data_IF_405163480085
#
_entry.id   IF_405163480085
#
_cell.length_a   1.000
_cell.length_b   1.000
_cell.length_c   1.000
_cell.angle_alpha   90.00
_cell.angle_beta   90.00
_cell.angle_gamma   90.00
#
_symmetry.space_group_name_H-M   'P 1'
#
loop_
_entity.id
_entity.type
_entity.pdbx_description
1 polymer ?
#
# COMPACT_ATOMS: atom_id res chain seq x y z
N UNK A 1 -15.93 -25.16 -11.23
CA UNK A 1 -17.07 -24.03 -11.03
C UNK A 1 -16.92 -23.13 -10.55
N UNK A 2 -16.44 -21.96 -10.56
CA UNK A 2 -16.48 -20.98 -9.43
C UNK A 2 -17.18 -20.52 -8.39
N UNK A 3 -16.43 -20.83 -7.32
CA UNK A 3 -17.23 -20.59 -6.05
C UNK A 3 -16.54 -19.76 -5.04
N UNK A 4 -17.13 -19.64 -3.82
CA UNK A 4 -16.37 -18.90 -2.83
C UNK A 4 -15.01 -18.88 -2.23
N UNK A 5 -15.27 -20.75 -1.93
CA UNK A 5 -14.03 -20.98 -1.65
C UNK A 5 -12.70 -21.13 -2.59
N UNK A 6 -13.52 -21.28 -3.72
CA UNK A 6 -12.23 -21.31 -4.76
C UNK A 6 -11.48 -19.64 -4.80
N UNK A 7 -12.17 -18.81 -4.63
CA UNK A 7 -12.20 -17.47 -5.07
C UNK A 7 -11.34 -17.12 -3.23
N UNK A 8 -11.72 -17.43 -2.37
CA UNK A 8 -11.03 -17.70 -1.20
C UNK A 8 -9.86 -18.11 -1.24
N UNK A 9 -9.00 -19.15 -1.47
CA UNK A 9 -7.65 -20.30 -2.34
C UNK A 9 -7.32 -19.28 -2.81
N UNK A 10 -8.00 -18.91 -4.00
CA UNK A 10 -7.15 -18.31 -5.19
C UNK A 10 -6.67 -17.04 -4.52
N UNK A 11 -7.16 -15.85 -3.66
CA UNK A 11 -6.97 -14.29 -2.95
C UNK A 11 -5.96 -15.14 -1.65
N UNK A 12 -5.62 -16.27 -1.10
CA UNK A 12 -4.93 -16.60 -0.26
C UNK A 12 -3.22 -16.99 -1.27
N UNK A 13 -3.54 -17.28 -2.50
CA UNK A 13 -2.25 -17.72 -3.52
C UNK A 13 -1.56 -16.02 -3.32
N UNK A 14 -2.89 -15.90 -4.45
CA UNK A 14 -2.33 -14.05 -4.65
C UNK A 14 -2.28 -13.20 -3.95
N UNK A 15 -2.45 -13.57 -2.13
CA UNK A 15 -2.24 -12.40 -1.25
C UNK A 15 -0.02 -12.61 -0.96
N UNK A 16 0.08 -13.90 -1.24
CA UNK A 16 1.47 -14.63 -1.06
C UNK A 16 2.17 -14.11 -2.51
N UNK A 17 1.52 -14.20 -3.93
CA UNK A 17 2.36 -14.56 -5.65
C UNK A 17 1.85 -13.03 -5.88
N UNK A 18 2.87 -12.51 -6.83
CA UNK A 18 2.33 -11.41 -7.12
C UNK A 18 1.94 -12.40 -8.92
N UNK A 19 0.61 -12.14 -9.09
CA UNK A 19 0.03 -12.96 -9.75
C UNK A 19 -0.36 -11.94 -11.73
N UNK A 20 0.87 -11.23 -11.99
CA UNK A 20 1.31 -10.52 -13.22
C UNK A 20 0.42 -11.31 -14.09
N UNK A 21 0.98 -12.64 -14.28
CA UNK A 21 0.50 -13.37 -15.52
C UNK A 21 -0.83 -13.93 -15.73
N UNK A 22 -1.67 -13.31 -15.05
CA UNK A 22 -3.10 -13.71 -15.11
C UNK A 22 -4.19 -12.79 -14.67
N UNK A 23 -3.60 -10.98 -14.59
CA UNK A 23 -4.64 -10.49 -13.79
C UNK A 23 -5.87 -10.38 -14.36
N UNK A 24 -6.75 -10.54 -13.01
CA UNK A 24 -8.07 -10.34 -13.47
C UNK A 24 -9.35 -11.57 -13.57
N UNK A 25 -8.44 -13.06 -13.31
CA UNK A 25 -8.88 -14.44 -13.39
C UNK A 25 -9.96 -14.61 -12.13
N UNK A 26 -9.35 -14.07 -10.63
CA UNK A 26 -10.58 -13.95 -9.83
C UNK A 26 -11.25 -12.91 -9.58
N UNK A 27 -11.07 -11.86 -10.43
CA UNK A 27 -11.81 -10.83 -10.55
C UNK A 27 -13.17 -11.34 -11.64
N UNK A 28 -12.82 -12.23 -12.52
CA UNK A 28 -14.08 -12.10 -13.79
C UNK A 28 -14.75 -13.52 -12.77
N UNK A 29 -14.05 -15.19 -11.94
CA UNK A 29 -14.66 -15.53 -11.53
C UNK A 29 -15.52 -14.99 -10.18
N UNK A 30 -15.23 -13.83 -9.39
CA UNK A 30 -16.19 -13.36 -8.55
C UNK A 30 -17.60 -12.68 -9.34
N UNK A 31 -17.22 -11.81 -10.28
CA UNK A 31 -17.97 -11.21 -10.91
C UNK A 31 -19.15 -12.33 -11.34
N UNK A 32 -18.67 -13.56 -11.93
CA UNK A 32 -19.58 -14.90 -12.51
C UNK A 32 -20.74 -15.09 -11.49
N UNK A 33 -20.23 -15.61 -10.13
CA UNK A 33 -21.04 -15.51 -8.99
C UNK A 33 -21.88 -14.48 -8.37
N UNK A 34 -21.37 -13.38 -9.02
CA UNK A 34 -22.29 -11.94 -8.06
C UNK A 34 -22.13 -11.24 -7.16
N UNK A 35 -20.41 -11.42 -6.90
CA UNK A 35 -19.97 -11.13 -5.62
C UNK A 35 -19.62 -9.49 -5.58
N UNK A 36 -19.95 -8.90 -6.62
CA UNK A 36 -19.93 -6.96 -7.40
C UNK A 36 -21.05 -6.14 -7.02
N UNK A 37 -22.14 -7.36 -6.86
CA UNK A 37 -23.28 -6.43 -7.21
C UNK A 37 -23.77 -5.70 -6.32
N UNK A 38 -23.33 -4.93 -5.15
CA UNK A 38 -23.62 -4.79 -4.13
C UNK A 38 -22.60 -2.90 -3.94
N UNK A 39 -21.75 -3.09 -5.26
CA UNK A 39 -20.98 -1.79 -4.50
C UNK A 39 -21.59 -0.45 -5.43
N UNK A 40 -22.46 -1.03 -6.66
CA UNK A 40 -23.35 0.22 -6.81
C UNK A 40 -24.46 1.06 -6.32
N UNK A 41 -24.71 0.66 -5.03
CA UNK A 41 -25.83 0.80 -4.45
C UNK A 41 -25.58 1.51 -3.73
N UNK A 42 -24.19 1.83 -2.98
CA UNK A 42 -23.69 2.63 -1.63
C UNK A 42 -22.85 3.96 -2.27
N UNK A 43 -23.20 5.10 -1.77
CA UNK A 43 -22.85 6.23 -1.82
C UNK A 43 -21.46 6.14 -0.69
N UNK A 44 -21.59 5.59 0.15
CA UNK A 44 -20.86 5.13 1.77
C UNK A 44 -20.02 3.87 1.31
N UNK A 45 -18.93 3.81 2.03
CA UNK A 45 -18.65 2.61 2.03
C UNK A 45 -18.94 1.60 2.69
N UNK A 46 -20.05 0.74 2.40
CA UNK A 46 -21.28 0.32 3.27
C UNK A 46 -20.82 -0.69 4.02
N UNK A 47 -21.03 -1.33 4.77
CA UNK A 47 -21.10 -2.60 5.08
C UNK A 47 -21.32 -4.06 4.51
N UNK A 48 -22.27 -3.40 3.24
CA UNK A 48 -22.92 -4.11 1.89
C UNK A 48 -22.16 -4.67 1.40
N UNK A 49 -20.61 -3.95 1.10
CA UNK A 49 -19.90 -4.98 0.36
C UNK A 49 -19.25 -6.37 0.73
N UNK A 50 -19.26 -7.23 -0.10
CA UNK A 50 -19.10 -8.03 -0.12
C UNK A 50 -17.71 -8.65 0.87
N UNK A 51 -17.08 -9.37 1.68
CA UNK A 51 -15.61 -8.98 1.97
C UNK A 51 -14.58 -9.58 1.02
N UNK A 52 -14.99 -10.86 0.65
CA UNK A 52 -13.88 -11.37 -0.63
C UNK A 52 -13.96 -10.02 -1.95
N UNK A 53 -15.25 -9.35 -2.27
CA UNK A 53 -14.78 -8.39 -3.29
C UNK A 53 -13.75 -7.47 -3.01
N UNK A 54 -14.12 -7.11 -1.60
CA UNK A 54 -13.32 -5.93 -1.43
C UNK A 54 -11.75 -6.51 -1.59
N UNK A 55 -11.76 -7.83 -0.83
CA UNK A 55 -10.11 -8.33 -0.81
C UNK A 55 -10.13 -8.45 -2.34
N UNK A 56 -10.57 -9.14 -3.01
CA UNK A 56 -10.50 -8.80 -5.02
C UNK A 56 -9.75 -7.57 -5.10
N UNK A 57 -10.69 -6.60 -4.78
CA UNK A 57 -10.39 -5.02 -5.09
C UNK A 57 -8.90 -4.56 -4.61
N UNK A 58 -8.58 -4.81 -3.42
CA UNK A 58 -7.41 -4.59 -2.95
C UNK A 58 -6.48 -5.32 -3.04
N UNK A 59 -6.24 -6.32 -3.59
CA UNK A 59 -5.18 -7.60 -4.06
C UNK A 59 -5.18 -6.22 -6.11
N UNK A 60 -5.61 -6.30 -6.66
CA UNK A 60 -5.88 -6.11 -7.79
C UNK A 60 -5.70 -4.88 -7.97
N UNK A 61 -5.66 -3.87 -6.72
CA UNK A 61 -5.78 -2.59 -6.97
C UNK A 61 -4.44 -2.57 -6.66
N UNK A 62 -3.18 -3.31 -5.56
CA UNK A 62 -2.25 -3.30 -5.19
C UNK A 62 -1.40 -3.63 -6.29
N UNK A 63 -1.58 -4.59 -7.25
CA UNK A 63 -1.22 -4.84 -8.74
C UNK A 63 -0.91 -3.89 -9.57
N UNK A 64 -2.22 -3.16 -10.00
CA UNK A 64 -2.46 -1.89 -10.52
C UNK A 64 -1.26 -0.78 -10.70
N UNK A 65 -1.33 -0.46 -8.96
CA UNK A 65 -0.53 0.42 -8.84
C UNK A 65 1.09 0.38 -8.79
N UNK A 66 1.47 -1.30 -8.74
CA UNK A 66 2.86 -1.39 -8.54
C UNK A 66 3.53 -1.94 -10.69
N UNK A 67 2.34 -2.30 -11.23
CA UNK A 67 2.74 -2.51 -12.54
C UNK A 67 1.98 -1.67 -14.16
N UNK A 68 1.86 -0.41 -13.55
CA UNK A 68 1.22 0.92 -13.76
C UNK A 68 -0.38 0.44 -14.74
N UNK A 69 -1.12 -0.61 -14.41
CA UNK A 69 -2.28 -1.08 -15.03
C UNK A 69 -3.48 -1.04 -14.77
N UNK A 70 -4.80 -0.50 -15.40
CA UNK A 70 -6.03 -0.31 -15.00
C UNK A 70 -6.62 -1.47 -13.96
N UNK A 71 -7.40 -1.50 -12.72
CA UNK A 71 -7.43 -2.71 -12.35
C UNK A 71 -8.90 -3.41 -13.05
N UNK A 72 -8.61 -4.66 -12.74
CA UNK A 72 -9.83 -5.50 -13.63
C UNK A 72 -10.86 -5.53 -12.69
N UNK A 73 -10.77 -5.67 -11.91
CA UNK A 73 -11.72 -5.47 -10.73
C UNK A 73 -12.91 -4.35 -10.87
N UNK A 74 -12.31 -3.40 -11.70
CA UNK A 74 -13.15 -1.80 -12.11
C UNK A 74 -14.50 -2.82 -13.01
N UNK A 75 -15.60 -2.65 -12.06
CA UNK A 75 -16.89 -2.57 -12.83
C UNK A 75 -17.16 -1.29 -13.40
N UNK A 76 -17.50 -1.21 -14.67
CA UNK A 76 -17.92 0.31 -15.21
C UNK A 76 -18.71 1.02 -14.35
N UNK A 77 -18.02 2.24 -14.14
CA UNK A 77 -19.31 3.33 -13.08
C UNK A 77 -18.58 3.25 -11.84
N UNK A 78 -17.84 2.79 -11.32
CA UNK A 78 -16.88 3.56 -9.87
C UNK A 78 -15.61 3.56 -10.16
N UNK A 79 -15.66 4.11 -11.63
CA UNK A 79 -13.93 5.36 -11.96
C UNK A 79 -14.73 7.08 -11.69
N UNK A 80 -15.81 7.08 -11.34
CA UNK A 80 -16.43 8.64 -11.51
C UNK A 80 -16.41 8.74 -10.25
N UNK A 81 -16.58 8.41 -9.04
CA UNK A 81 -16.24 8.78 -7.63
C UNK A 81 -15.32 9.53 -7.30
N UNK A 82 -14.93 10.51 -7.29
CA UNK A 82 -13.92 11.47 -7.00
C UNK A 82 -13.98 10.95 -4.98
N UNK A 83 -13.32 9.95 -4.73
CA UNK A 83 -13.46 10.03 -3.05
C UNK A 83 -12.75 10.90 -2.16
N UNK A 84 -13.56 11.85 -1.46
CA UNK A 84 -13.08 12.84 -0.85
C UNK A 84 -13.13 12.29 0.51
N UNK A 85 -12.14 11.91 1.84
CA UNK A 85 -12.12 11.36 2.73
C UNK A 85 -12.08 12.83 3.87
N UNK A 86 -13.66 12.99 4.08
CA UNK A 86 -14.58 14.66 5.00
C UNK A 86 -14.00 13.89 6.45
N UNK A 87 -13.66 14.52 7.47
CA UNK A 87 -13.72 14.22 8.59
C UNK A 87 -15.62 13.78 9.52
N UNK A 88 -15.07 12.68 10.16
CA UNK A 88 -16.53 12.38 10.97
C UNK A 88 -16.85 11.17 10.09
N UNK A 89 -16.07 10.36 9.07
CA UNK A 89 -16.50 9.24 8.45
C UNK A 89 -16.05 8.30 9.47
N UNK A 90 -16.53 7.50 9.54
CA UNK A 90 -16.56 5.53 10.59
C UNK A 90 -16.27 4.83 9.30
N UNK A 91 -15.30 3.66 9.74
CA UNK A 91 -15.47 2.79 8.59
C UNK A 91 -15.94 1.30 9.99
N UNK A 92 -16.60 0.90 9.33
CA UNK A 92 -17.33 -0.58 10.09
C UNK A 92 -16.78 -1.53 10.23
N UNK A 93 -15.43 -1.78 9.15
CA UNK A 93 -14.10 -2.90 9.28
C UNK A 93 -13.15 -2.44 8.96
N UNK A 94 -12.27 -2.98 9.28
CA UNK A 94 -10.70 -3.23 9.00
C UNK A 94 -10.71 -3.09 7.06
N UNK A 95 -11.59 -4.09 6.57
CA UNK A 95 -11.78 -4.00 5.10
C UNK A 95 -12.35 -2.74 4.25
N UNK A 96 -12.65 -2.18 5.03
CA UNK A 96 -13.92 -1.05 4.82
C UNK A 96 -12.86 0.28 4.61
N UNK A 97 -11.76 0.37 5.54
CA UNK A 97 -10.96 1.29 5.95
C UNK A 97 -9.68 1.05 4.91
N UNK A 98 -9.51 -0.41 4.95
CA UNK A 98 -8.07 -0.40 3.70
C UNK A 98 -8.80 -0.18 2.48
N UNK A 99 -9.98 -0.50 2.23
CA UNK A 99 -10.43 0.17 0.88
C UNK A 99 -10.78 1.30 0.35
N UNK A 100 -11.14 2.41 1.52
CA UNK A 100 -10.95 3.04 1.33
C UNK A 100 -9.69 3.80 0.63
N UNK A 101 -8.50 3.55 1.36
CA UNK A 101 -6.76 3.91 1.52
C UNK A 101 -6.47 3.61 -0.29
N UNK A 102 -7.42 2.69 -0.41
CA UNK A 102 -6.64 1.78 -2.04
C UNK A 102 -7.53 2.17 -2.90
N UNK A 103 -8.59 3.14 -2.42
CA UNK A 103 -9.40 4.30 -3.60
C UNK A 103 -8.75 5.08 -3.88
N UNK A 104 -8.57 5.73 -2.57
CA UNK A 104 -7.68 7.41 -2.78
C UNK A 104 -6.36 7.20 -3.48
N UNK A 105 -5.70 5.77 -2.92
CA UNK A 105 -4.27 5.82 -3.86
C UNK A 105 -4.39 5.57 -5.71
N UNK A 106 -5.81 5.06 -5.66
CA UNK A 106 -5.75 4.21 -7.13
C UNK A 106 -6.82 6.00 -7.73
N UNK A 107 -7.47 6.71 -7.37
CA UNK A 107 -7.48 7.56 -7.81
C UNK A 107 -6.64 9.02 -7.92
N UNK A 108 -5.75 9.13 -6.87
CA UNK A 108 -4.68 9.75 -7.22
C UNK A 108 -3.63 9.55 -8.23
N UNK A 109 -3.23 8.60 -8.58
CA UNK A 109 -2.56 7.33 -9.79
C UNK A 109 -3.34 8.27 -10.84
N UNK A 110 -4.79 7.60 -11.08
CA UNK A 110 -5.48 7.77 -12.15
C UNK A 110 -5.53 9.51 -12.37
N UNK A 111 -5.72 10.10 -11.86
CA UNK A 111 -5.43 11.89 -11.83
C UNK A 111 -4.29 12.01 -12.39
N UNK A 112 -2.94 11.41 -12.11
CA UNK A 112 -1.41 11.45 -12.69
C UNK A 112 -1.87 10.92 -13.62
N UNK A 113 -2.26 10.04 -14.74
CA UNK A 113 -1.98 9.51 -16.00
C UNK A 113 -2.73 10.19 -16.68
N UNK A 114 -3.64 11.46 -16.63
CA UNK A 114 -3.68 12.43 -17.72
C UNK A 114 -2.43 13.09 -18.55
N UNK A 115 -2.54 13.65 -19.32
CA UNK A 115 -1.55 14.52 -20.22
C UNK A 115 -0.59 15.10 -19.19
N UNK A 116 -1.20 15.46 -17.88
CA UNK A 116 0.17 15.97 -16.99
C UNK A 116 1.18 15.11 -16.89
N UNK A 117 2.18 16.29 -16.86
CA UNK A 117 3.58 15.48 -16.03
C UNK A 117 3.99 15.51 -14.94
N UNK A 118 4.09 14.52 -14.27
CA UNK A 118 4.45 14.87 -12.78
C UNK A 118 5.35 16.07 -11.77
N UNK A 119 5.72 17.31 -13.35
CA UNK A 119 5.70 18.46 -12.61
C UNK A 119 4.72 19.69 -12.29
N UNK A 120 3.87 19.35 -13.14
CA UNK A 120 2.55 19.90 -13.62
C UNK A 120 1.25 19.56 -12.51
N UNK A 121 1.51 18.83 -11.50
CA UNK A 121 0.30 18.51 -10.55
C UNK A 121 -0.35 19.66 -9.67
N UNK A 122 -1.68 20.37 -10.09
CA UNK A 122 -1.69 21.57 -9.25
C UNK A 122 -1.25 21.56 -7.54
N UNK A 123 -0.78 22.22 -6.96
CA UNK A 123 -0.93 21.84 -5.12
C UNK A 123 -2.34 21.78 -4.81
N UNK A 124 -2.91 22.17 -4.86
CA UNK A 124 -4.24 22.02 -4.38
C UNK A 124 -4.70 20.38 -4.74
N UNK A 125 -4.39 19.73 -5.76
CA UNK A 125 -4.83 18.45 -5.91
C UNK A 125 -3.89 17.51 -4.81
N UNK A 126 -2.65 18.05 -4.94
CA UNK A 126 -2.00 17.01 -3.57
C UNK A 126 -2.31 17.79 -2.35
N UNK A 127 -3.19 18.92 -1.90
CA UNK A 127 -3.49 19.32 -0.69
C UNK A 127 -4.55 18.58 -0.16
N UNK A 128 -5.54 18.21 -1.42
CA UNK A 128 -6.81 17.74 -0.86
C UNK A 128 -6.48 15.96 -1.01
N UNK A 129 -5.39 15.29 -1.15
CA UNK A 129 -5.29 13.51 -0.91
C UNK A 129 -4.75 13.68 0.23
N UNK A 130 -3.30 14.88 0.72
CA UNK A 130 -3.17 14.63 2.26
C UNK A 130 -4.33 15.12 3.09
N UNK A 131 -4.84 16.05 3.19
CA UNK A 131 -6.34 16.12 3.55
C UNK A 131 -6.64 15.16 3.76
N UNK A 132 -7.06 14.07 2.90
CA UNK A 132 -8.09 13.23 3.05
C UNK A 132 -7.15 11.75 3.93
N UNK A 133 -5.83 11.90 3.48
CA UNK A 133 -4.80 10.58 4.27
C UNK A 133 -4.91 10.89 5.62
N UNK A 134 -4.88 12.66 6.19
CA UNK A 134 -4.97 12.87 7.09
C UNK A 134 -6.36 12.12 8.39
N UNK A 135 -7.42 12.42 7.67
CA UNK A 135 -8.93 11.90 7.84
C UNK A 135 -8.64 10.90 8.17
N UNK A 136 -8.05 9.73 7.29
CA UNK A 136 -8.16 8.57 7.38
C UNK A 136 -7.03 8.12 8.66
N UNK A 137 -6.13 8.78 9.02
CA UNK A 137 -5.36 8.98 10.07
C UNK A 137 -5.46 9.24 11.44
N UNK A 138 -6.79 9.73 11.51
CA UNK A 138 -7.47 10.07 12.94
C UNK A 138 -8.69 9.20 13.20
N UNK A 139 -9.15 8.10 12.08
CA UNK A 139 -10.64 7.63 12.28
C UNK A 139 -10.36 6.10 12.85
N UNK A 140 -11.16 5.88 14.10
CA UNK A 140 -10.95 5.03 15.03
C UNK A 140 -11.62 3.83 14.41
N UNK A 141 -11.47 2.56 14.87
CA UNK A 141 -10.15 2.10 15.49
C UNK A 141 -8.94 1.95 14.75
N UNK A 142 -8.86 2.16 13.31
CA UNK A 142 -7.80 1.60 12.53
C UNK A 142 -6.57 2.73 12.55
N UNK A 143 -7.37 3.91 12.44
CA UNK A 143 -6.51 5.30 12.24
C UNK A 143 -5.02 5.02 12.92
N UNK A 144 -4.06 5.06 12.81
CA UNK A 144 -2.68 5.08 13.20
C UNK A 144 -2.63 6.00 14.33
N UNK A 145 -3.13 7.25 14.15
CA UNK A 145 -3.17 8.76 15.07
C UNK A 145 -4.52 8.69 15.85
N UNK A 146 -5.66 7.15 15.81
CA UNK A 146 -6.88 7.67 16.39
C UNK A 146 -7.04 7.38 18.06
N UNK A 147 -5.63 7.84 18.23
CA UNK A 147 -5.76 7.86 19.68
C UNK A 147 -5.93 6.21 21.03
N UNK A 148 -6.71 5.37 19.78
CA UNK A 148 -7.33 4.17 20.54
C UNK A 148 -5.92 3.14 20.28
N UNK A 149 -5.50 2.89 21.64
CA UNK A 149 -4.41 1.77 22.18
C UNK A 149 -5.71 0.57 21.21
N UNK A 150 -4.42 -0.19 20.67
CA UNK A 150 -4.73 -1.92 20.22
C UNK A 150 -5.29 -2.59 21.80
N UNK A 151 -6.20 -3.04 21.72
CA UNK A 151 -6.61 -3.68 22.39
C UNK A 151 -6.81 -5.45 22.91
N UNK A 152 -6.16 -5.61 21.65
CA UNK A 152 -5.73 -6.84 21.22
C UNK A 152 -4.87 -7.45 20.12
N UNK A 153 -4.41 -8.25 20.34
CA UNK A 153 -3.16 -8.82 19.02
C UNK A 153 -3.39 -8.34 17.74
N UNK A 154 -4.81 -8.81 17.26
CA UNK A 154 -5.22 -8.56 16.02
C UNK A 154 -5.72 -6.96 15.90
N UNK A 155 -5.54 -6.30 16.79
CA UNK A 155 -6.14 -4.57 16.28
C UNK A 155 -4.65 -4.00 16.27
N UNK A 156 -3.47 -4.72 16.88
CA UNK A 156 -1.82 -4.40 17.06
C UNK A 156 -1.31 -4.63 15.36
N UNK A 157 -1.96 -5.85 14.71
CA UNK A 157 -1.36 -6.51 13.52
C UNK A 157 -1.93 -5.21 12.33
N UNK A 158 -3.46 -5.02 12.39
CA UNK A 158 -4.15 -4.23 11.63
C UNK A 158 -3.82 -2.58 12.09
N UNK A 159 -3.37 -2.28 13.36
CA UNK A 159 -2.61 -1.17 13.36
C UNK A 159 -1.33 -0.49 12.48
N UNK A 160 -0.52 -1.58 12.47
CA UNK A 160 0.98 -1.63 11.77
C UNK A 160 0.32 -2.10 10.42
N UNK A 161 -0.29 -2.69 9.80
CA UNK A 161 -0.88 -2.49 7.90
C UNK A 161 -1.22 -1.15 8.16
N UNK A 162 -2.02 -0.61 9.31
CA UNK A 162 -2.69 0.83 8.73
C UNK A 162 -1.41 1.59 8.43
N UNK A 163 -0.55 1.60 9.10
CA UNK A 163 0.87 2.47 8.94
C UNK A 163 1.58 2.27 7.75
N UNK A 164 1.63 0.96 7.14
CA UNK A 164 2.78 0.45 6.01
C UNK A 164 1.55 1.49 4.99
N UNK A 165 0.19 0.85 4.97
CA UNK A 165 -0.74 1.59 3.88
C UNK A 165 -0.67 3.13 3.94
N UNK A 166 -1.02 3.54 4.57
CA UNK A 166 -0.91 5.07 4.85
C UNK A 166 0.94 5.64 4.56
N UNK A 167 1.75 5.24 5.33
CA UNK A 167 3.54 6.06 5.14
C UNK A 167 3.55 5.71 3.28
N UNK A 168 2.92 4.75 3.12
CA UNK A 168 3.24 4.45 1.51
C UNK A 168 2.43 5.14 0.69
N UNK A 169 1.13 5.37 0.67
CA UNK A 169 0.81 6.53 -0.13
C UNK A 169 1.18 8.16 0.22
N UNK A 170 1.45 8.03 1.50
CA UNK A 170 1.71 9.65 2.02
C UNK A 170 2.69 10.18 1.53
N UNK A 171 4.17 9.04 1.16
CA UNK A 171 5.10 8.83 0.45
C UNK A 171 5.50 9.38 -0.88
N UNK A 172 3.98 8.78 -1.08
CA UNK A 172 4.18 8.91 -3.13
C UNK A 172 3.64 10.56 -3.21
N UNK A 173 2.67 10.31 -2.12
CA UNK A 173 2.19 11.95 -2.29
C UNK A 173 3.41 13.03 -2.42
N UNK A 174 3.78 13.32 -1.60
CA UNK A 174 4.39 13.69 -0.98
C UNK A 174 6.03 14.20 -2.14
N UNK A 175 6.48 13.12 -2.65
CA UNK A 175 7.32 12.74 -3.26
C UNK A 175 7.04 13.32 -4.64
N UNK A 176 5.82 13.30 -4.89
CA UNK A 176 5.34 14.62 -6.45
C UNK A 176 5.56 15.51 -6.04
N UNK A 177 4.97 16.01 -4.55
CA UNK A 177 5.10 17.65 -4.23
C UNK A 177 6.32 18.16 -4.31
N UNK A 178 7.21 17.16 -3.65
CA UNK A 178 8.83 17.83 -3.59
C UNK A 178 9.36 17.75 -4.59
N UNK A 179 8.91 17.19 -5.67
CA UNK A 179 9.39 17.11 -6.75
C UNK A 179 8.64 18.41 -8.37
N UNK A 180 7.67 18.78 -7.55
CA UNK A 180 6.83 19.86 -8.45
C UNK A 180 7.53 21.01 -8.36
N UNK A 181 7.96 21.74 -9.87
CA UNK A 181 8.51 23.12 -9.95
C UNK A 181 7.00 24.41 -9.39
N UNK A 182 5.82 23.99 -9.39
CA UNK A 182 4.72 24.65 -9.42
C UNK A 182 4.53 25.10 -7.61
N UNK A 183 5.65 24.09 -6.66
CA UNK A 183 5.06 24.09 -5.31
C UNK A 183 6.46 25.19 -4.72
N UNK A 184 6.50 25.77 -3.80
CA UNK A 184 7.48 27.05 -3.44
C UNK A 184 8.94 26.02 -2.97
N UNK A 185 10.21 26.75 -3.02
CA UNK A 185 10.95 25.86 -2.80
C UNK A 185 11.06 25.47 -0.97
N UNK A 186 10.37 26.37 0.01
CA UNK A 186 10.25 25.63 1.36
C UNK A 186 9.60 24.48 1.58
N UNK A 187 8.09 24.63 0.94
CA UNK A 187 7.55 23.48 0.93
C UNK A 187 7.90 22.15 0.18
N UNK A 188 8.75 22.77 -0.52
CA UNK A 188 9.19 21.23 -1.37
C UNK A 188 10.42 20.48 -0.41
N UNK A 189 11.18 21.48 0.33
CA UNK A 189 11.64 20.71 1.39
C UNK A 189 11.00 20.19 2.57
N UNK A 190 9.86 21.26 2.90
CA UNK A 190 8.97 20.50 4.18
C UNK A 190 8.78 19.16 3.41
N UNK A 191 7.55 19.26 2.22
CA UNK A 191 7.16 18.12 1.56
C UNK A 191 8.14 16.54 1.00
N UNK A 192 9.88 17.32 1.05
CA UNK A 192 10.75 15.88 1.72
C UNK A 192 10.82 15.38 2.28
N UNK A 193 10.73 16.00 3.33
CA UNK A 193 11.19 15.73 4.93
C UNK A 193 10.74 15.08 5.22
N UNK A 194 9.30 15.02 5.13
CA UNK A 194 7.99 14.91 5.31
C UNK A 194 7.71 13.03 4.92
N UNK A 195 8.10 13.42 3.17
CA UNK A 195 8.23 11.78 2.43
C UNK A 195 9.32 11.17 3.40
N UNK A 196 10.63 11.58 3.75
CA UNK A 196 11.45 10.74 4.16
C UNK A 196 10.96 9.93 5.81
N UNK A 197 10.72 10.84 6.46
CA UNK A 197 9.88 10.58 7.69
C UNK A 197 8.99 9.39 6.99
N UNK A 198 8.01 9.15 6.64
CA UNK A 198 7.08 8.67 6.21
C UNK A 198 7.24 7.18 5.53
N UNK A 199 8.73 7.26 4.54
CA UNK A 199 9.40 5.73 4.27
C UNK A 199 10.18 5.06 5.46
N UNK A 200 10.48 6.00 6.45
CA UNK A 200 11.03 5.67 7.69
C UNK A 200 10.17 4.87 8.60
N UNK A 201 8.37 5.23 8.79
CA UNK A 201 7.88 4.90 9.81
C UNK A 201 7.21 3.55 9.35
N UNK A 202 7.41 3.79 7.76
CA UNK A 202 6.77 2.47 7.11
C UNK A 202 7.72 1.51 7.42
N UNK A 203 8.87 1.66 6.58
CA UNK A 203 9.82 0.36 7.43
C UNK A 203 9.90 -0.06 8.55
N UNK A 204 10.03 0.68 9.80
CA UNK A 204 9.41 0.46 10.95
C UNK A 204 8.51 -0.23 11.42
N UNK A 205 7.54 0.59 10.93
CA UNK A 205 6.22 -0.51 10.86
C UNK A 205 6.22 -2.01 10.72
N UNK A 206 7.10 -2.13 9.33
CA UNK A 206 7.12 -3.57 8.84
C UNK A 206 8.12 -4.40 9.73
N UNK A 207 9.03 -4.12 9.98
CA UNK A 207 9.96 -4.15 11.26
C UNK A 207 9.38 -4.81 12.15
N UNK A 208 8.28 -4.02 12.52
CA UNK A 208 7.64 -4.60 14.06
C UNK A 208 6.62 -5.83 13.50
N UNK A 209 5.62 -5.29 12.44
CA UNK A 209 4.77 -6.71 12.11
C UNK A 209 5.49 -7.81 11.80
N UNK A 210 6.56 -8.07 11.46
CA UNK A 210 7.22 -9.52 10.81
C UNK A 210 7.21 -10.98 11.90
N UNK A 211 7.49 -10.24 13.36
CA UNK A 211 7.77 -11.29 14.30
C UNK A 211 6.19 -11.27 14.35
N UNK A 212 5.18 -10.39 14.37
CA UNK A 212 4.18 -10.86 14.73
C UNK A 212 3.29 -11.43 13.90
N UNK A 213 2.99 -11.47 12.64
CA UNK A 213 2.42 -12.25 11.95
C UNK A 213 2.73 -12.27 10.58
N UNK A 214 3.23 -13.91 10.54
CA UNK A 214 3.85 -14.53 8.94
C UNK A 214 3.42 -14.07 8.02
N UNK A 215 1.67 -14.33 8.06
CA UNK A 215 1.39 -14.21 6.72
C UNK A 215 1.15 -13.01 6.36
N UNK A 216 0.58 -11.70 7.32
CA UNK A 216 0.43 -10.03 6.58
C UNK A 216 1.98 -9.83 6.02
N UNK A 217 3.46 -10.36 7.16
CA UNK A 217 4.60 -9.64 6.53
C UNK A 217 5.01 -10.50 5.20
N UNK A 218 4.66 -11.66 5.06
CA UNK A 218 4.75 -12.57 3.24
C UNK A 218 3.95 -11.80 2.59
N UNK A 219 2.92 -10.99 2.97
CA UNK A 219 2.05 -10.67 1.56
C UNK A 219 2.58 -9.50 0.63
N UNK A 220 2.40 -10.02 -0.66
CA UNK A 220 3.22 -9.60 -1.79
C UNK A 220 3.24 -7.50 -1.59
N UNK A 221 1.90 -6.97 -1.39
CA UNK A 221 1.59 -5.53 -1.12
C UNK A 221 2.04 -5.09 -0.14
N UNK A 222 2.30 -5.44 1.04
CA UNK A 222 3.34 -5.39 1.80
C UNK A 222 4.76 -5.29 2.11
N UNK A 223 5.52 -6.22 1.29
CA UNK A 223 6.78 -6.79 0.95
C UNK A 223 6.92 -5.93 -0.27
N UNK A 224 6.01 -5.65 -1.11
CA UNK A 224 6.56 -4.45 -2.45
C UNK A 224 6.57 -3.12 -1.61
N UNK A 225 5.50 -2.64 -0.88
CA UNK A 225 5.70 -1.39 -0.24
C UNK A 225 6.69 -1.52 0.23
N UNK A 226 7.55 -1.91 1.01
CA UNK A 226 8.73 -2.06 2.38
C UNK A 226 9.44 -2.19 1.63
N UNK A 227 10.11 -2.77 0.51
CA UNK A 227 11.21 -2.72 -0.15
C UNK A 227 11.55 -1.82 -1.17
N UNK A 228 10.30 -1.41 -1.77
CA UNK A 228 10.48 -0.47 -2.84
C UNK A 228 10.43 0.64 -2.04
N UNK A 229 9.75 1.21 -0.80
CA UNK A 229 10.05 2.34 0.11
C UNK A 229 11.47 2.15 0.71
N UNK A 230 11.99 1.10 1.12
CA UNK A 230 13.26 1.15 1.23
C UNK A 230 14.47 1.12 0.72
N UNK A 231 14.38 0.81 -1.10
CA UNK A 231 15.32 1.13 -1.88
C UNK A 231 15.36 2.45 -1.87
N UNK A 232 14.24 3.50 -2.21
CA UNK A 232 13.94 4.96 -2.71
C UNK A 232 14.42 5.69 -1.29
N UNK A 233 14.59 5.34 0.24
CA UNK A 233 14.74 5.81 1.06
C UNK A 233 16.34 5.82 0.89
N UNK A 234 16.92 4.49 0.55
CA UNK A 234 18.54 4.48 0.58
C UNK A 234 19.43 4.67 -0.59
N UNK A 235 18.67 4.80 -1.61
CA UNK A 235 18.61 5.56 -3.04
C UNK A 235 19.02 7.06 -2.72
N UNK A 236 18.07 7.46 -2.27
CA UNK A 236 18.25 9.14 -1.93
C UNK A 236 19.38 9.61 -0.60
N UNK A 237 19.26 8.80 0.50
CA UNK A 237 20.46 8.98 1.07
C UNK A 237 21.87 8.81 0.18
N UNK A 238 21.95 7.87 -0.50
CA UNK A 238 23.41 7.63 -1.35
C UNK A 238 23.45 8.73 -2.08
N UNK A 239 22.33 9.11 -3.07
CA UNK A 239 22.62 10.26 -3.81
C UNK A 239 23.42 11.57 -3.17
N UNK A 240 22.48 11.73 -1.89
CA UNK A 240 23.05 13.21 -1.07
C UNK A 240 24.36 12.78 -0.42
N UNK A 241 25.21 11.81 -0.32
CA UNK A 241 26.18 10.82 0.17
C UNK A 241 26.04 11.34 2.11
N UNK A 242 24.73 10.69 1.96
CA UNK A 242 24.33 10.77 3.55
C UNK A 242 24.53 9.16 4.12
N UNK A 243 24.73 8.33 5.25
CA UNK A 243 24.51 7.49 5.75
C UNK A 243 23.07 7.09 5.42
N UNK A 244 23.28 5.29 4.89
CA UNK A 244 22.18 4.48 4.96
C UNK A 244 21.16 4.47 6.20
N UNK A 245 20.14 4.62 6.30
CA UNK A 245 19.33 4.90 7.80
C UNK A 245 19.67 3.48 8.28
N UNK A 246 19.62 3.36 9.92
CA UNK A 246 19.22 2.84 10.68
C UNK A 246 18.03 1.61 10.41
N UNK A 247 17.01 2.38 9.75
CA UNK A 247 15.70 1.21 9.73
C UNK A 247 15.93 0.97 8.48
N UNK A 248 16.81 0.59 7.65
CA UNK A 248 17.24 0.30 6.71
C UNK A 248 18.19 -0.96 7.09
N UNK A 249 19.31 -0.60 7.83
CA UNK A 249 19.64 -1.86 7.47
C UNK A 249 19.52 -3.26 8.63
N UNK A 250 17.81 -2.41 9.97
CA UNK A 250 17.39 -3.20 10.58
C UNK A 250 16.38 -4.15 9.76
N UNK A 251 15.63 -3.29 8.55
CA UNK A 251 15.01 -4.21 7.92
C UNK A 251 16.04 -5.48 6.83
N UNK A 252 17.24 -5.33 6.46
CA UNK A 252 18.18 -5.80 6.31
C UNK A 252 18.30 -7.17 6.91
N UNK A 253 18.43 -7.20 8.18
CA UNK A 253 18.83 -7.85 9.34
C UNK A 253 17.84 -8.95 9.46
N UNK A 254 16.68 -7.84 9.32
CA UNK A 254 14.97 -8.68 9.65
C UNK A 254 15.03 -9.66 8.49
N UNK A 255 15.24 -9.31 7.37
CA UNK A 255 15.35 -9.98 6.16
C UNK A 255 15.96 -11.22 5.14
N UNK A 256 16.97 -10.95 5.73
CA UNK A 256 18.15 -12.01 6.22
C UNK A 256 18.16 -13.00 6.77
N UNK A 257 17.34 -13.08 7.94
CA UNK A 257 17.11 -14.29 9.01
C UNK A 257 16.37 -15.66 8.48
N UNK A 258 15.49 -14.64 7.51
CA UNK A 258 14.79 -15.52 6.55
C UNK A 258 15.61 -16.38 5.54
N UNK A 259 16.79 -15.78 4.89
CA UNK A 259 17.37 -16.31 3.89
C UNK A 259 18.37 -17.62 4.12
N UNK A 260 18.92 -17.36 5.36
CA UNK A 260 19.95 -18.00 5.84
C UNK A 260 18.98 -19.31 6.44
N UNK A 261 17.42 -19.57 7.42
CA UNK A 261 16.83 -20.38 7.77
C UNK A 261 16.15 -21.14 7.09
N UNK A 262 16.21 -20.30 5.44
CA UNK A 262 15.31 -21.26 4.74
C UNK A 262 16.10 -22.63 3.86
N UNK A 263 17.17 -22.89 4.18
CA UNK A 263 18.13 -24.03 3.31
C UNK A 263 17.09 -24.66 2.17
N UNK A 264 17.91 -24.10 0.84
CA UNK A 264 17.10 -24.51 -0.34
C UNK A 264 15.94 -24.70 -0.48
N UNK A 265 14.88 -24.14 0.11
CA UNK A 265 13.70 -24.19 -0.14
C UNK A 265 13.38 -22.37 -0.71
N UNK A 266 13.92 -21.61 0.54
CA UNK A 266 13.91 -20.12 0.34
C UNK A 266 13.89 -19.64 -1.61
N UNK A 267 14.24 -20.73 -2.47
CA UNK A 267 14.34 -20.19 -3.84
C UNK A 267 12.87 -20.28 -4.29
N UNK A 268 11.67 -20.72 -3.54
CA UNK A 268 10.41 -21.17 -3.89
C UNK A 268 9.67 -19.93 -3.46
N UNK A 269 9.75 -19.40 -2.37
CA UNK A 269 8.78 -18.38 -2.13
C UNK A 269 9.51 -16.92 -2.42
N UNK A 270 9.73 -16.61 -3.21
CA UNK A 270 9.28 -15.29 -4.02
C UNK A 270 9.42 -14.97 -5.18
N UNK A 271 8.75 -13.88 -5.71
CA UNK A 271 8.87 -13.45 -7.11
C UNK A 271 10.69 -13.16 -7.25
N UNK A 272 11.03 -13.25 -8.01
CA UNK A 272 13.07 -13.24 -8.17
C UNK A 272 13.44 -11.35 -8.11
N UNK A 273 12.08 -11.16 -8.29
CA UNK A 273 12.45 -9.39 -8.13
C UNK A 273 12.58 -9.01 -6.66
N UNK A 274 12.30 -9.68 -5.70
CA UNK A 274 12.42 -9.54 -4.17
C UNK A 274 13.79 -9.59 -3.95
N UNK A 275 14.30 -11.08 -3.79
CA UNK A 275 15.71 -11.07 -4.58
C UNK A 275 16.78 -9.98 -4.29
N UNK A 276 16.31 -9.72 -5.72
CA UNK A 276 17.04 -8.80 -6.88
C UNK A 276 17.20 -7.43 -5.61
N UNK A 277 16.11 -6.99 -4.98
CA UNK A 277 15.47 -5.35 -4.21
C UNK A 277 16.39 -5.86 -3.12
N UNK A 278 16.47 -6.90 -2.36
CA UNK A 278 16.94 -7.49 -1.27
C UNK A 278 18.46 -7.61 -1.62
N UNK A 279 19.48 -7.81 -2.49
CA UNK A 279 20.62 -7.60 -3.06
C UNK A 279 21.11 -6.32 -3.06
N UNK A 280 21.03 -5.64 -3.84
CA UNK A 280 20.84 -4.38 -3.57
C UNK A 280 20.16 -3.51 -2.46
N UNK A 281 19.76 -3.39 -1.40
CA UNK A 281 19.47 -2.97 -0.50
C UNK A 281 20.85 -3.16 0.76
N UNK A 282 21.43 -4.83 0.86
CA UNK A 282 22.39 -5.18 1.50
C UNK A 282 23.27 -4.19 0.48
N UNK A 283 24.17 -4.23 -0.68
CA UNK A 283 24.89 -3.69 -1.11
C UNK A 283 24.76 -1.81 -1.17
N UNK A 284 23.79 -1.13 -0.88
CA UNK A 284 23.67 0.12 -0.31
C UNK A 284 23.93 0.05 1.20
N UNK A 285 23.51 -1.16 2.25
CA UNK A 285 23.52 -1.27 3.55
C UNK A 285 25.04 -1.18 4.01
N UNK A 286 25.84 -1.55 3.01
CA UNK A 286 27.24 -2.17 3.48
C UNK A 286 28.08 -0.52 3.37
N UNK A 287 27.97 0.40 2.57
CA UNK A 287 28.60 1.42 2.11
C UNK A 287 28.47 2.66 3.25
#
# INVERSE_FOLDING_TARGET
>A
MPSEATIQALLMIELAIANDANPGTTAQNAQSIGLHLNMNRSLEWDAAIHPLWSAIWFLDSSLSLAFGRRPSSFVAGLDQHNLHIVSGVTFPTFCAWTGAIHKLKLNWQLEQTGDVKASDVPPSIVFRYLQSLANLETIPPYGPRSNTKPSTFHRKIEQLVSLIHINHVKAEILRVAALSSAVRPASRREHFDEMMQSLSGLISAYCTLKPLSVTMANSWPILYATISSALLLAGICYSLGEETPLVVKKLVGVLCEDVEEDGDHGRAMGPAAYADGLRVLRHLSEN
#
